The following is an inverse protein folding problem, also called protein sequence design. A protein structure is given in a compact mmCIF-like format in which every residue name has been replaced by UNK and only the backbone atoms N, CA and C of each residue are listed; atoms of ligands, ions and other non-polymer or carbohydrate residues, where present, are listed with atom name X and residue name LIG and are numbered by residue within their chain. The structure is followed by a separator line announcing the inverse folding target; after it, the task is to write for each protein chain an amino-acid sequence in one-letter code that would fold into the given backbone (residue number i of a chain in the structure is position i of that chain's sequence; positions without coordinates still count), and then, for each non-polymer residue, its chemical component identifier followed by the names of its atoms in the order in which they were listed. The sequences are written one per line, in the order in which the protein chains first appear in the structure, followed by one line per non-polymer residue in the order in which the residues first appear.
data_IF_335658542854
#
_entry.id   IF_335658542854
#
_cell.length_a   1.000
_cell.length_b   1.000
_cell.length_c   1.000
_cell.angle_alpha   90.00
_cell.angle_beta   90.00
_cell.angle_gamma   90.00
#
_symmetry.space_group_name_H-M   'P 1'
#
loop_
_entity.id
_entity.type
_entity.pdbx_description
1 polymer ?
#
# COMPACT_ATOMS: atom_id res chain seq x y z
N UNK A 1 11.03 -0.18 -7.89
CA UNK A 1 9.76 0.96 -7.13
C UNK A 1 10.46 0.46 -5.79
N UNK A 2 9.55 1.17 -4.81
CA UNK A 2 10.03 1.48 -3.07
C UNK A 2 8.86 1.32 -2.38
N UNK A 3 9.21 0.46 -1.39
CA UNK A 3 8.18 0.76 -0.06
C UNK A 3 8.40 1.29 0.69
N UNK A 4 8.17 2.39 1.30
CA UNK A 4 8.07 2.88 2.83
C UNK A 4 8.12 2.00 3.84
N UNK A 5 8.98 2.09 5.10
CA UNK A 5 9.06 1.27 5.92
C UNK A 5 7.45 1.51 6.77
N UNK A 6 7.11 2.36 7.03
CA UNK A 6 5.74 2.21 7.03
C UNK A 6 4.61 0.84 6.71
N UNK A 7 4.82 0.38 5.15
CA UNK A 7 4.01 -1.02 5.03
C UNK A 7 4.73 -2.03 5.83
N UNK A 8 6.00 -2.23 6.26
CA UNK A 8 6.54 -3.05 7.05
C UNK A 8 6.31 -3.35 8.59
N UNK A 9 5.75 -1.90 8.80
CA UNK A 9 5.62 -2.11 10.57
C UNK A 9 4.15 -2.95 10.54
N UNK A 10 3.12 -3.49 9.17
CA UNK A 10 2.53 -4.13 9.49
C UNK A 10 2.77 -5.62 9.50
N UNK A 11 3.89 -5.35 9.01
CA UNK A 11 5.02 -6.83 9.32
C UNK A 11 5.11 -7.29 10.38
N UNK A 12 5.81 -5.96 11.26
CA UNK A 12 6.28 -6.38 12.43
C UNK A 12 4.71 -6.59 13.82
N UNK A 13 4.10 -5.98 13.09
CA UNK A 13 2.36 -5.95 13.93
C UNK A 13 2.17 -8.01 14.22
N UNK A 14 2.26 -8.50 12.58
CA UNK A 14 2.40 -9.87 12.37
C UNK A 14 3.37 -10.83 13.21
N UNK A 15 4.77 -10.13 13.48
CA UNK A 15 5.54 -10.86 13.98
C UNK A 15 5.45 -10.86 15.43
N UNK A 16 4.73 -9.47 16.37
CA UNK A 16 4.20 -9.95 17.68
C UNK A 16 2.69 -10.84 17.72
N UNK A 17 2.13 -11.16 16.35
CA UNK A 17 1.03 -12.03 17.06
C UNK A 17 1.73 -13.96 16.68
N UNK A 18 2.47 -13.94 15.52
CA UNK A 18 2.91 -15.39 14.72
C UNK A 18 4.57 -14.94 14.51
N UNK A 19 5.19 -15.07 16.14
CA UNK A 19 7.06 -14.71 15.71
C UNK A 19 7.45 -15.70 14.84
N UNK A 20 6.89 -17.23 14.91
CA UNK A 20 7.47 -18.18 14.62
C UNK A 20 7.08 -18.44 12.82
N UNK A 21 6.00 -18.22 12.43
CA UNK A 21 5.81 -18.10 11.06
C UNK A 21 6.77 -16.92 10.53
N UNK A 22 6.54 -15.49 10.77
CA UNK A 22 7.25 -14.32 10.56
C UNK A 22 8.70 -14.84 10.55
N UNK A 23 9.28 -15.50 11.42
CA UNK A 23 11.06 -15.36 11.02
C UNK A 23 11.23 -16.83 10.53
N UNK A 24 10.32 -17.61 10.07
CA UNK A 24 10.62 -18.50 9.39
C UNK A 24 11.01 -17.92 7.39
N UNK A 25 9.39 -16.82 7.40
CA UNK A 25 9.08 -16.24 5.89
C UNK A 25 10.55 -15.15 5.95
N UNK A 26 11.17 -14.22 6.93
CA UNK A 26 12.25 -13.34 6.78
C UNK A 26 13.53 -14.55 7.00
N UNK A 27 14.09 -15.37 7.20
CA UNK A 27 15.20 -16.29 6.70
C UNK A 27 14.86 -16.53 5.43
N UNK A 28 13.98 -17.17 4.90
CA UNK A 28 13.53 -17.98 3.51
C UNK A 28 13.98 -16.51 2.58
N UNK A 29 13.73 -15.33 2.74
CA UNK A 29 13.61 -14.15 1.99
C UNK A 29 14.83 -13.48 1.98
N UNK A 30 15.94 -14.29 3.23
CA UNK A 30 17.47 -13.58 3.35
C UNK A 30 16.88 -12.21 4.50
N UNK A 31 15.47 -11.77 5.21
CA UNK A 31 15.43 -10.39 5.39
C UNK A 31 15.90 -10.23 6.83
N UNK A 32 17.03 -9.51 7.15
CA UNK A 32 17.32 -9.25 8.69
C UNK A 32 16.40 -8.85 9.67
N UNK A 33 15.87 -9.16 10.51
CA UNK A 33 14.43 -8.29 11.51
C UNK A 33 14.84 -7.56 11.83
N UNK A 34 16.32 -6.70 12.27
CA UNK A 34 16.66 -5.82 12.59
C UNK A 34 16.11 -4.76 11.70
N UNK A 35 16.27 -4.89 10.22
CA UNK A 35 15.52 -4.21 9.29
C UNK A 35 13.96 -3.38 9.17
N UNK A 36 13.04 -4.72 10.09
CA UNK A 36 11.88 -4.38 10.04
C UNK A 36 11.64 -2.89 11.30
N UNK A 37 12.76 -3.13 12.35
CA UNK A 37 13.11 -2.16 13.40
C UNK A 37 13.08 -0.66 12.79
N UNK A 38 13.62 -0.45 11.48
CA UNK A 38 13.77 0.61 11.24
C UNK A 38 13.17 1.43 10.69
N UNK A 39 12.97 2.60 11.25
CA UNK A 39 12.00 3.72 10.74
C UNK A 39 11.67 4.44 9.95
N UNK A 40 13.01 4.42 9.32
CA UNK A 40 13.13 5.23 7.82
C UNK A 40 13.74 4.24 6.79
N UNK A 41 13.59 3.01 6.55
CA UNK A 41 14.09 2.07 5.52
C UNK A 41 13.20 2.30 4.66
N UNK A 42 13.53 2.30 2.83
CA UNK A 42 12.94 1.87 2.21
C UNK A 42 13.52 1.06 1.76
N UNK A 43 12.58 0.08 1.14
CA UNK A 43 12.90 -1.47 0.36
C UNK A 43 12.04 -1.83 -0.77
N UNK A 44 12.90 -2.46 -1.56
CA UNK A 44 12.44 -2.60 -2.69
C UNK A 44 10.88 -3.27 -2.79
N UNK A 45 9.77 -3.19 -3.70
CA UNK A 45 8.32 -3.49 -4.01
C UNK A 45 8.44 -5.18 -3.45
N UNK A 46 9.29 -5.31 -4.67
CA UNK A 46 9.57 -7.07 -4.45
C UNK A 46 10.06 -7.48 -3.61
N UNK A 47 10.56 -7.30 -2.67
CA UNK A 47 11.35 -7.75 -1.31
C UNK A 47 9.69 -8.12 -0.60
N UNK A 48 8.67 -6.94 -0.79
CA UNK A 48 7.55 -6.62 0.21
C UNK A 48 6.62 -7.85 -0.03
N UNK A 49 6.60 -8.43 -1.72
CA UNK A 49 5.71 -9.42 -2.36
C UNK A 49 6.16 -10.41 -1.75
N UNK A 50 7.50 -10.97 -1.94
CA UNK A 50 8.44 -11.87 -1.98
C UNK A 50 8.01 -12.44 -0.47
N UNK A 51 7.53 -11.59 0.67
CA UNK A 51 7.01 -11.42 1.84
C UNK A 51 5.87 -12.38 2.06
N UNK A 52 5.31 -11.81 1.81
CA UNK A 52 3.50 -12.42 1.44
C UNK A 52 3.40 -13.84 -0.01
N UNK A 53 3.98 -13.73 -0.71
CA UNK A 53 4.27 -15.37 -1.32
C UNK A 53 4.40 -16.37 -0.74
N UNK A 54 5.87 -15.77 0.40
CA UNK A 54 6.27 -16.70 1.37
C UNK A 54 5.51 -17.32 2.43
N UNK A 55 4.67 -15.93 2.51
CA UNK A 55 3.51 -16.31 3.55
C UNK A 55 2.20 -16.69 3.73
N UNK A 56 1.72 -17.34 1.97
CA UNK A 56 1.18 -18.16 1.17
C UNK A 56 0.87 -19.89 2.51
N UNK A 57 2.37 -19.87 2.06
CA UNK A 57 2.88 -21.13 2.05
C UNK A 57 3.44 -21.51 3.84
N UNK A 58 3.48 -20.33 4.28
CA UNK A 58 3.97 -20.69 5.77
C UNK A 58 2.30 -20.78 6.39
N UNK A 59 1.22 -19.80 6.11
CA UNK A 59 0.26 -19.95 6.84
C UNK A 59 -0.70 -20.87 6.16
N UNK A 60 -0.28 -21.67 5.09
CA UNK A 60 -1.57 -22.00 4.57
C UNK A 60 -2.54 -21.56 3.97
N UNK A 61 -2.35 -20.30 3.52
CA UNK A 61 -3.81 -19.48 3.44
C UNK A 61 -3.24 -18.72 1.94
N UNK A 62 -4.13 -19.35 0.92
CA UNK A 62 -4.13 -18.74 -0.31
C UNK A 62 -4.83 -17.31 -0.48
N UNK A 63 -5.32 -16.75 0.31
CA UNK A 63 -6.06 -15.78 0.55
C UNK A 63 -5.48 -14.78 1.98
N UNK A 64 -3.97 -15.19 1.94
CA UNK A 64 -3.21 -14.14 3.17
C UNK A 64 -3.34 -12.70 2.83
N UNK A 65 -3.38 -12.27 1.19
CA UNK A 65 -2.84 -11.11 1.28
C UNK A 65 -4.62 -10.13 1.08
N UNK A 66 -5.52 -10.53 1.26
CA UNK A 66 -6.84 -10.18 1.63
C UNK A 66 -6.94 -10.63 2.84
N UNK A 67 -6.53 -11.49 3.94
CA UNK A 67 -6.71 -11.69 5.18
C UNK A 67 -5.69 -11.01 6.19
N UNK A 68 -4.55 -10.37 5.79
CA UNK A 68 -3.32 -9.74 6.10
C UNK A 68 -4.06 -8.75 7.09
N UNK A 69 -4.67 -7.47 7.10
CA UNK A 69 -5.17 -6.55 7.79
C UNK A 69 -5.61 -6.91 9.16
N UNK A 70 -6.20 -8.19 8.99
CA UNK A 70 -7.15 -8.80 10.16
C UNK A 70 -6.04 -9.37 10.57
N UNK A 71 -5.59 -10.51 10.43
CA UNK A 71 -4.25 -11.17 11.01
C UNK A 71 -3.37 -10.16 11.41
N UNK A 72 -2.96 -9.21 11.11
CA UNK A 72 -1.50 -8.52 11.60
C UNK A 72 -2.79 -7.28 12.34
N UNK A 73 -3.85 -7.37 12.46
CA UNK A 73 -4.62 -6.57 13.21
C UNK A 73 -4.84 -5.08 13.18
N UNK A 74 -4.44 -4.51 11.93
CA UNK A 74 -4.31 -3.23 11.03
C UNK A 74 -5.34 -2.26 11.68
N UNK A 75 -4.74 -1.12 11.81
CA UNK A 75 -5.66 0.00 12.48
C UNK A 75 -4.85 1.41 11.11
N UNK A 76 -5.53 2.47 11.29
CA UNK A 76 -5.59 3.98 10.30
C UNK A 76 -3.97 3.81 11.05
N UNK A 77 -3.77 4.10 12.22
CA UNK A 77 -2.81 4.75 12.77
C UNK A 77 -1.46 4.26 12.67
N UNK A 78 -1.44 2.73 11.98
CA UNK A 78 -0.24 1.93 11.99
C UNK A 78 0.45 2.63 10.28
N UNK A 79 -0.64 3.36 9.25
CA UNK A 79 -0.21 4.20 8.12
C UNK A 79 -0.23 5.58 8.39
N UNK A 80 1.11 6.23 9.18
CA UNK A 80 1.53 7.11 9.86
C UNK A 80 0.30 8.18 9.44
N UNK A 81 1.21 8.57 8.03
CA UNK A 81 0.60 10.30 7.85
C UNK A 81 -0.93 10.08 6.46
N UNK A 82 -0.73 8.84 6.00
CA UNK A 82 -2.61 8.62 4.92
C UNK A 82 -3.27 7.81 5.98
N UNK A 83 -3.06 6.99 6.72
CA UNK A 83 -3.90 6.52 7.91
C UNK A 83 -4.12 7.58 8.98
N UNK A 84 -3.41 8.60 9.39
CA UNK A 84 -4.13 10.08 10.09
C UNK A 84 -5.05 10.76 9.13
N UNK A 85 -4.72 11.19 7.64
CA UNK A 85 -5.58 11.80 6.83
C UNK A 85 -6.90 11.13 6.92
N UNK A 86 -7.01 9.64 6.68
CA UNK A 86 -8.29 9.06 6.54
C UNK A 86 -8.87 9.26 7.93
N UNK A 87 -8.48 8.62 8.95
CA UNK A 87 -8.96 9.16 10.52
C UNK A 87 -9.86 10.78 10.78
N UNK A 88 -8.98 11.74 10.20
CA UNK A 88 -9.22 12.74 10.39
C UNK A 88 -10.44 13.75 9.27
N UNK A 89 -9.85 13.01 8.38
CA UNK A 89 -10.89 13.91 7.57
C UNK A 89 -12.36 13.60 8.23
N UNK A 90 -13.05 15.23 6.95
CA UNK A 90 -14.21 15.41 7.08
C UNK A 90 -15.78 14.23 6.89
N UNK A 91 -15.29 13.37 5.86
CA UNK A 91 -15.74 12.05 4.94
C UNK A 91 -14.91 11.38 4.34
N UNK A 92 -15.42 10.16 3.96
CA UNK A 92 -14.32 9.76 2.85
C UNK A 92 -13.90 9.87 1.74
N UNK A 93 -15.08 10.50 0.70
CA UNK A 93 -14.47 11.89 -0.33
C UNK A 93 -13.06 12.48 -0.32
N UNK A 94 -13.17 13.26 1.08
CA UNK A 94 -11.94 13.42 1.25
C UNK A 94 -10.47 13.36 1.43
N UNK A 95 -11.20 11.95 2.07
CA UNK A 95 -9.79 11.20 2.39
C UNK A 95 -9.59 10.39 1.40
N UNK A 96 -10.75 10.08 0.49
CA UNK A 96 -9.90 9.55 -1.04
C UNK A 96 -9.44 10.21 -1.96
N UNK A 97 -10.01 11.45 -2.09
CA UNK A 97 -9.14 12.69 -2.69
C UNK A 97 -7.72 13.04 -2.29
N UNK A 98 -7.38 12.96 -1.23
CA UNK A 98 -5.80 13.03 -0.59
C UNK A 98 -5.20 11.94 -0.51
N UNK A 99 -5.94 10.51 -0.51
CA UNK A 99 -5.17 9.08 -0.85
C UNK A 99 -4.79 9.59 -2.59
N UNK A 100 -5.41 9.44 -3.32
CA UNK A 100 -5.30 9.59 -5.13
C UNK A 100 -3.71 10.41 -4.84
N UNK A 101 -4.08 11.40 -4.61
CA UNK A 101 -2.70 12.65 -4.61
C UNK A 101 -1.39 11.96 -3.64
N UNK A 102 -1.86 11.59 -2.83
CA UNK A 102 0.32 11.54 -1.93
C UNK A 102 -0.31 9.82 -1.65
N UNK A 103 -0.84 8.87 -2.42
CA UNK A 103 0.02 7.45 -1.91
C UNK A 103 1.33 6.72 -2.28
N UNK A 104 1.26 7.43 -3.43
CA UNK A 104 2.82 7.09 -3.51
C UNK A 104 4.24 7.28 -3.10
N UNK A 105 3.91 8.24 -1.86
CA UNK A 105 4.76 8.80 -1.32
C UNK A 105 4.92 7.42 0.06
N UNK A 106 3.83 6.53 0.24
CA UNK A 106 4.06 5.51 1.48
C UNK A 106 4.18 4.19 0.06
N UNK A 107 3.70 4.20 -1.00
CA UNK A 107 3.92 2.71 -2.24
C UNK A 107 4.14 3.57 -2.98
N UNK A 108 4.63 3.06 -3.91
CA UNK A 108 4.99 3.63 -4.71
C UNK A 108 4.37 2.15 -5.99
N UNK A 109 4.39 3.01 -7.50
CA UNK A 109 3.84 1.84 -8.43
C UNK A 109 2.50 1.58 -7.78
N UNK A 110 1.33 2.32 -7.11
CA UNK A 110 -0.42 1.74 -7.13
C UNK A 110 -0.87 2.90 -7.35
N UNK A 111 -1.72 2.74 -7.79
CA UNK A 111 -2.95 4.02 -8.32
C UNK A 111 -4.22 4.09 -7.34
N UNK A 112 -5.08 4.81 -7.38
CA UNK A 112 -6.12 4.60 -6.21
C UNK A 112 -6.97 5.24 -7.51
N UNK A 113 -8.44 4.31 -8.16
CA UNK A 113 -9.56 5.11 -8.98
C UNK A 113 -10.98 5.55 -7.93
N UNK A 114 -11.42 6.56 -8.11
CA UNK A 114 -12.62 6.44 -7.27
C UNK A 114 -13.59 6.96 -8.77
N UNK A 115 -14.43 5.71 -8.72
CA UNK A 115 -15.71 6.05 -9.81
C UNK A 115 -16.85 5.84 -8.97
N UNK A 116 -17.94 6.73 -9.62
CA UNK A 116 -19.05 7.23 -9.13
C UNK A 116 -20.04 6.21 -9.93
N UNK A 117 -20.95 5.57 -9.80
CA UNK A 117 -22.29 5.32 -10.11
C UNK A 117 -23.42 5.42 -9.39
N UNK A 118 -24.25 6.24 -9.66
CA UNK A 118 -25.67 6.31 -8.63
C UNK A 118 -25.47 6.42 -7.19
N UNK A 119 -25.98 4.84 -6.77
CA UNK A 119 -26.11 4.82 -4.90
C UNK A 119 -24.62 4.27 -4.67
N UNK A 120 -23.61 4.18 -5.49
CA UNK A 120 -22.62 3.47 -5.26
C UNK A 120 -21.23 3.92 -5.14
N UNK A 121 -19.93 4.04 -4.38
CA UNK A 121 -18.54 4.28 -5.00
C UNK A 121 -17.61 3.19 -4.93
N UNK A 122 -17.15 2.95 -6.04
CA UNK A 122 -16.31 2.16 -6.37
C UNK A 122 -14.61 2.43 -6.05
N UNK A 123 -14.18 1.95 -5.75
CA UNK A 123 -12.48 2.51 -4.89
C UNK A 123 -11.48 0.83 -5.73
N UNK A 124 -11.05 1.73 -6.55
CA UNK A 124 -9.80 0.64 -7.45
C UNK A 124 -8.80 1.05 -7.17
N UNK A 125 -8.02 -0.57 -7.13
CA UNK A 125 -6.31 -0.36 -6.65
C UNK A 125 -5.59 -0.98 -8.42
N UNK A 126 -4.67 0.22 -8.58
CA UNK A 126 -4.11 -0.32 -9.88
C UNK A 126 -3.01 -0.15 -9.53
N UNK A 127 -2.28 -1.46 -9.58
CA UNK A 127 -0.30 -1.05 -9.36
C UNK A 127 0.12 -1.60 -10.81
N UNK A 128 1.15 -0.77 -11.04
CA UNK A 128 1.86 -0.49 -12.34
C UNK A 128 2.39 -1.84 -12.95
N UNK A 129 1.92 -1.87 -14.39
CA UNK A 129 2.61 -3.25 -14.91
C UNK A 129 3.84 -3.52 -14.93
N UNK A 130 4.67 -2.97 -14.79
CA UNK A 130 6.17 -3.16 -13.92
C UNK A 130 5.94 -3.73 -13.31
N UNK A 131 5.32 -3.93 -11.97
CA UNK A 131 5.22 -4.84 -10.79
C UNK A 131 5.36 -6.59 -10.84
N UNK A 132 6.07 -7.10 -11.07
CA UNK A 132 5.98 -8.28 -10.57
C UNK A 132 4.54 -8.98 -9.68
N UNK A 133 3.72 -9.52 -9.82
CA UNK A 133 3.07 -10.13 -9.03
C UNK A 133 1.73 -8.75 -8.47
N UNK A 134 1.56 -8.18 -9.25
CA UNK A 134 0.77 -6.65 -9.46
C UNK A 134 -0.40 -7.07 -8.31
N UNK A 135 -1.28 -8.05 -9.33
CA UNK A 135 -2.37 -8.59 -7.96
C UNK A 135 -2.38 -8.65 -6.70
N UNK A 136 -1.03 -8.98 -6.31
CA UNK A 136 -0.88 -9.32 -4.88
C UNK A 136 -0.84 -8.05 -4.12
N UNK A 137 0.02 -7.49 -4.69
CA UNK A 137 -0.05 -5.85 -4.58
C UNK A 137 -1.36 -4.90 -4.45
N UNK A 138 -2.27 -5.00 -5.28
CA UNK A 138 -3.44 -4.54 -4.98
C UNK A 138 -4.22 -5.32 -3.99
N UNK A 139 -4.42 -6.51 -3.67
CA UNK A 139 -5.23 -6.98 -2.86
C UNK A 139 -4.57 -6.48 -1.26
N UNK A 140 -3.58 -6.79 -0.78
CA UNK A 140 -2.34 -6.43 0.07
C UNK A 140 -2.88 -4.76 0.10
N UNK A 141 -2.94 -3.63 -0.63
CA UNK A 141 -4.01 -2.38 -0.38
C UNK A 141 -5.20 -2.81 -0.14
N UNK A 142 -5.85 -3.14 -0.88
CA UNK A 142 -6.95 -3.66 -0.24
C UNK A 142 -7.42 -3.55 0.57
N UNK A 143 -6.94 -4.60 1.25
CA UNK A 143 -6.78 -5.44 2.59
C UNK A 143 -6.50 -4.47 3.83
N UNK A 144 -5.75 -3.58 3.76
CA UNK A 144 -5.46 -2.79 4.73
C UNK A 144 -6.51 -1.30 4.04
N UNK A 145 -6.81 -0.86 3.01
CA UNK A 145 -7.94 0.02 3.03
C UNK A 145 -9.51 -0.79 3.55
N UNK A 146 -9.95 -2.04 3.34
CA UNK A 146 -10.95 -2.19 3.91
C UNK A 146 -11.19 -2.70 5.36
N UNK A 147 -9.78 -2.71 6.63
CA UNK A 147 -9.69 -2.20 7.49
C UNK A 147 -9.94 -0.65 8.05
N UNK A 148 -8.79 0.09 7.11
CA UNK A 148 -9.29 1.71 7.70
C UNK A 148 -10.84 1.55 7.24
N UNK A 149 -11.70 1.44 6.36
CA UNK A 149 -13.26 1.76 6.51
C UNK A 149 -14.01 1.02 7.57
N UNK A 150 -13.34 -0.36 7.93
CA UNK A 150 -14.33 -1.12 8.92
C UNK A 150 -13.98 -0.40 10.48
N UNK A 151 -12.77 0.25 10.90
CA UNK A 151 -12.38 1.12 11.75
C UNK A 151 -13.20 2.05 12.26
N UNK A 152 -13.90 2.73 11.39
CA UNK A 152 -15.43 4.02 11.09
C UNK A 152 -16.40 2.81 11.59
N UNK A 153 -16.27 1.57 11.64
CA UNK A 153 -17.83 1.02 11.53
C UNK A 153 -18.57 0.99 10.26
N UNK A 154 -17.61 1.35 8.95
CA UNK A 154 -19.06 1.74 7.61
C UNK A 154 -18.98 0.08 7.30
N UNK A 155 -19.73 0.20 6.38
CA UNK A 155 -20.21 -1.25 5.58
C UNK A 155 -19.99 -1.19 4.07
N UNK A 156 -18.94 -2.00 3.85
CA UNK A 156 -18.26 -2.48 2.91
C UNK A 156 -19.40 -3.44 2.14
N UNK A 157 -20.23 -3.20 0.70
CA UNK A 157 -21.11 -3.38 0.15
C UNK A 157 -20.63 -5.21 -0.41
N UNK A 158 -19.66 -4.96 -0.98
CA UNK A 158 -19.02 -6.33 -1.73
C UNK A 158 -17.59 -5.80 -2.19
N UNK A 159 -16.46 -6.71 -2.17
CA UNK A 159 -15.34 -6.67 -2.88
C UNK A 159 -14.82 -7.48 -3.89
N UNK A 160 -14.41 -6.94 -5.01
CA UNK A 160 -13.88 -7.77 -6.40
C UNK A 160 -12.40 -7.54 -5.94
N UNK A 161 -12.14 -9.14 -6.66
CA UNK A 161 -10.20 -9.32 -6.87
C UNK A 161 -10.22 -10.50 -7.57
N UNK A 162 -8.85 -10.34 -8.09
CA UNK A 162 -8.21 -10.76 -9.39
C UNK A 162 -8.42 -12.30 -9.05
N UNK A 163 -7.79 -12.96 -7.36
CA UNK A 163 -7.63 -14.00 -7.21
C UNK A 163 -8.65 -15.17 -7.37
N UNK A 164 -7.53 -15.86 -8.24
CA UNK A 164 -8.40 -17.37 -8.11
C UNK A 164 -8.29 -18.52 -7.17
N UNK A 165 -9.14 -18.79 -5.83
CA UNK A 165 -8.92 -19.06 -5.11
C UNK A 165 -9.08 -20.72 -5.20
N UNK A 166 -8.29 -21.48 -4.14
CA UNK A 166 -9.22 -23.37 -4.48
C UNK A 166 -10.64 -23.48 -4.11
N UNK A 167 -11.25 -24.20 -4.20
CA UNK A 167 -12.07 -25.05 -3.79
C UNK A 167 -12.46 -24.99 -1.98
N UNK A 168 -11.40 -25.00 -1.72
CA UNK A 168 -11.16 -25.19 -0.16
C UNK A 168 -11.44 -23.75 0.71
N UNK A 169 -10.41 -22.73 -0.08
CA UNK A 169 -10.29 -21.37 0.12
C UNK A 169 -11.88 -20.44 0.26
N UNK A 170 -12.50 -20.83 -0.81
CA UNK A 170 -14.03 -20.08 -1.01
C UNK A 170 -15.21 -20.36 0.12
N UNK A 171 -14.81 -21.40 1.03
CA UNK A 171 -15.55 -21.96 2.38
C UNK A 171 -15.22 -20.91 3.83
N UNK A 172 -13.74 -20.31 3.60
CA UNK A 172 -13.45 -19.63 4.82
C UNK A 172 -14.54 -18.04 4.78
N UNK A 173 -14.81 -18.24 5.49
CA UNK A 173 -16.02 -16.68 5.68
C UNK A 173 -15.68 -15.92 5.56
N UNK A 174 -16.13 -14.57 4.93
CA UNK A 174 -15.61 -13.44 4.46
C UNK A 174 -14.87 -12.86 5.42
N UNK A 175 -13.56 -12.58 5.21
CA UNK A 175 -12.76 -11.60 6.21
C UNK A 175 -13.36 -10.25 6.68
N UNK A 176 -14.21 -10.16 5.87
CA UNK A 176 -14.55 -8.27 5.58
C UNK A 176 -16.32 -8.27 6.00
N UNK A 177 -16.72 -9.38 6.53
CA UNK A 177 -18.26 -9.53 6.73
C UNK A 177 -19.16 -9.08 5.56
N UNK A 178 -18.34 -8.94 4.28
CA UNK A 178 -19.19 -8.56 3.42
C UNK A 178 -18.73 -9.98 1.99
N UNK A 179 -19.59 -10.05 0.93
CA UNK A 179 -19.44 -10.60 -0.21
C UNK A 179 -18.26 -10.41 -0.98
N UNK A 180 -17.22 -11.56 -1.57
CA UNK A 180 -16.10 -11.29 -2.12
C UNK A 180 -16.27 -11.70 -3.46
N UNK A 181 -16.16 -11.33 -4.72
CA UNK A 181 -16.00 -11.50 -5.58
C UNK A 181 -14.64 -12.13 -6.38
N UNK A 182 -14.50 -13.41 -6.25
CA UNK A 182 -13.29 -13.91 -6.72
C UNK A 182 -13.28 -13.55 -8.89
N UNK A 183 -12.19 -14.04 -9.00
CA UNK A 183 -12.38 -14.29 -10.85
C UNK A 183 -12.45 -13.09 -10.94
N UNK A 184 -12.11 -11.55 -9.90
CA UNK A 184 -12.38 -10.42 -11.27
C UNK A 184 -11.45 -9.96 -12.31
N UNK A 185 -11.68 -9.05 -12.96
CA UNK A 185 -10.79 -8.52 -13.90
C UNK A 185 -10.24 -6.99 -13.01
N UNK A 186 -10.74 -7.06 -12.13
CA UNK A 186 -10.21 -5.52 -10.86
C UNK A 186 -9.64 -5.82 -9.81
N UNK A 187 -9.10 -5.24 -8.70
CA UNK A 187 -9.27 -5.46 -7.66
C UNK A 187 -9.90 -3.86 -7.03
N UNK A 188 -11.19 -4.40 -6.18
CA UNK A 188 -12.09 -3.12 -5.51
C UNK A 188 -13.25 -3.30 -4.42
N UNK A 189 -13.07 -2.26 -3.92
CA UNK A 189 -14.00 -1.87 -3.02
C UNK A 189 -14.82 -1.33 -3.34
N UNK A 190 -16.34 -1.66 -2.93
CA UNK A 190 -17.49 -0.82 -3.13
C UNK A 190 -18.46 -0.65 -2.22
N UNK A 191 -18.57 0.31 -2.01
CA UNK A 191 -19.15 1.31 -0.91
C UNK A 191 -20.18 2.22 -1.00
N UNK A 192 -21.41 2.20 -0.02
CA UNK A 192 -22.91 2.87 -0.66
C UNK A 192 -21.97 4.61 -0.55
N UNK A 193 -22.81 5.52 -1.47
CA UNK A 193 -22.86 6.79 -1.64
C UNK A 193 -22.95 7.57 -0.53
N UNK A 194 -23.88 7.17 0.83
CA UNK A 194 -24.36 7.45 1.97
C UNK A 194 -23.08 7.28 2.54
N UNK A 195 -22.62 6.14 2.58
CA UNK A 195 -21.49 6.07 3.56
C UNK A 195 -19.94 6.79 2.88
N UNK A 196 -20.25 7.30 2.15
CA UNK A 196 -18.57 8.00 1.20
C UNK A 196 -18.86 9.43 1.29
N UNK A 197 -19.88 9.90 1.54
CA UNK A 197 -20.54 11.07 1.85
C UNK A 197 -20.91 11.67 3.87
N UNK A 198 -20.71 10.40 4.47
CA UNK A 198 -21.24 10.44 5.66
C UNK A 198 -20.21 11.67 6.46
N UNK A 199 -20.61 12.12 7.24
CA UNK A 199 -20.03 12.83 7.84
C UNK A 199 -19.18 12.26 9.44
N UNK A 200 -17.49 12.48 9.40
CA UNK A 200 -17.11 12.03 10.28
C UNK A 200 -16.99 12.94 11.70
N UNK A 201 -17.10 12.00 13.16
CA UNK A 201 -17.86 13.05 14.38
C UNK A 201 -16.65 13.44 14.73
N UNK A 202 -15.26 12.30 14.32
CA UNK A 202 -13.82 12.73 15.22
C UNK A 202 -12.88 13.79 13.87
N UNK A 203 -13.70 14.44 13.01
CA UNK A 203 -13.11 15.53 11.58
C UNK A 203 -12.41 16.15 12.46
N UNK A 204 -11.23 17.07 11.89
CA UNK A 204 -10.53 17.30 12.54
C UNK A 204 -9.87 18.40 10.98
N UNK A 205 -10.44 19.60 10.76
CA UNK A 205 -10.08 20.21 9.24
C UNK A 205 -8.35 20.84 8.99
N UNK A 206 -8.11 21.12 10.31
CA UNK A 206 -6.96 21.67 10.78
C UNK A 206 -5.69 20.71 10.44
N UNK A 207 -6.09 19.96 11.45
CA UNK A 207 -4.98 18.83 11.47
C UNK A 207 -4.67 17.83 9.98
N UNK A 208 -5.91 17.71 8.97
CA UNK A 208 -5.77 17.52 7.95
C UNK A 208 -5.14 17.95 6.63
N UNK A 209 -5.46 19.64 7.41
CA UNK A 209 -4.80 20.24 6.20
C UNK A 209 -3.17 20.14 6.80
N UNK A 210 -2.49 20.35 7.57
CA UNK A 210 -1.31 20.11 8.31
C UNK A 210 -0.57 18.83 7.95
N UNK A 211 -1.10 17.94 8.04
CA UNK A 211 -1.16 16.80 7.26
C UNK A 211 -1.00 16.68 5.70
N UNK A 212 -1.74 17.13 5.10
CA UNK A 212 -1.84 17.21 3.36
C UNK A 212 -0.54 18.12 3.04
N UNK A 213 -0.03 19.31 4.37
CA UNK A 213 0.93 20.19 3.76
C UNK A 213 2.29 19.36 3.98
N UNK A 214 2.58 18.28 4.68
CA UNK A 214 3.48 17.52 5.26
C UNK A 214 3.82 16.55 4.50
N UNK A 215 2.56 15.60 3.34
CA UNK A 215 2.22 15.16 2.24
C UNK A 215 2.92 15.75 1.21
N UNK A 216 2.86 17.19 0.77
CA UNK A 216 2.83 17.72 -0.15
C UNK A 216 4.33 18.06 -0.32
N UNK A 217 4.89 18.37 0.41
CA UNK A 217 6.42 18.23 0.85
C UNK A 217 7.48 17.25 0.81
N UNK A 218 6.98 16.03 1.50
CA UNK A 218 7.30 14.48 1.03
C UNK A 218 7.12 14.29 -0.30
N UNK A 219 6.20 14.43 -1.10
CA UNK A 219 5.92 14.36 -2.41
C UNK A 219 7.01 15.15 -3.31
N UNK A 220 7.12 16.22 -2.77
CA UNK A 220 8.06 17.08 -4.06
C UNK A 220 9.71 16.62 -3.75
N UNK A 221 10.00 16.64 -2.17
CA UNK A 221 11.20 16.40 -2.08
C UNK A 221 11.53 14.54 -2.58
N UNK A 222 10.66 13.65 -2.69
CA UNK A 222 11.15 12.32 -3.41
C UNK A 222 10.67 12.64 -5.28
N UNK A 223 9.95 13.83 -5.86
CA UNK A 223 10.30 14.32 -7.34
C UNK A 223 11.31 14.87 -7.44
N UNK A 224 12.04 15.84 -6.97
CA UNK A 224 13.25 15.87 -6.51
C UNK A 224 14.40 15.04 -6.96
N UNK A 225 14.56 13.81 -5.78
CA UNK A 225 15.63 12.75 -5.56
C UNK A 225 15.20 12.18 -7.11
N UNK A 226 13.87 11.81 -7.33
CA UNK A 226 14.52 11.09 -8.66
C UNK A 226 14.55 11.46 -10.00
N UNK A 227 14.30 12.90 -10.43
CA UNK A 227 14.47 13.94 -11.21
C UNK A 227 16.50 13.87 -11.18
N UNK A 228 16.48 14.13 -9.93
CA UNK A 228 18.23 14.20 -9.94
C UNK A 228 19.21 12.58 -10.10
N UNK A 229 17.84 11.28 -9.68
CA UNK A 229 18.76 9.90 -10.31
C UNK A 229 18.69 10.08 -11.65
N UNK A 230 17.51 10.46 -11.91
CA UNK A 230 17.23 10.00 -13.62
C UNK A 230 18.39 11.05 -14.79
N UNK A 231 18.98 12.08 -13.86
CA UNK A 231 20.02 12.63 -14.12
C UNK A 231 21.40 11.96 -14.41
N UNK A 232 21.97 11.52 -13.38
CA UNK A 232 22.78 11.04 -12.98
C UNK A 232 23.34 9.73 -13.88
N UNK A 233 21.92 9.23 -13.77
CA UNK A 233 21.63 7.78 -15.05
C UNK A 233 22.12 8.33 -16.37
N UNK A 234 21.57 9.38 -17.14
CA UNK A 234 21.38 9.88 -18.32
C UNK A 234 23.11 10.21 -18.52
N UNK A 235 23.64 11.22 -17.73
CA UNK A 235 25.01 11.40 -17.63
C UNK A 235 25.96 9.98 -17.70
N UNK A 236 25.81 9.24 -16.67
CA UNK A 236 26.41 7.83 -17.02
C UNK A 236 26.99 7.02 -17.87
N UNK A 237 25.22 6.97 -18.70
CA UNK A 237 25.24 5.94 -20.02
C UNK A 237 26.05 7.12 -20.87
N UNK A 238 25.89 8.42 -21.08
CA UNK A 238 26.63 9.42 -22.12
C UNK A 238 27.97 8.99 -21.98
N UNK A 239 28.76 9.04 -20.90
CA UNK A 239 30.03 8.65 -20.38
C UNK A 239 30.47 7.47 -20.99
N UNK A 240 29.53 6.15 -20.65
CA UNK A 240 29.98 5.47 -20.62
C UNK A 240 29.93 4.64 -22.25
N UNK A 241 29.09 5.37 -23.39
CA UNK A 241 29.23 5.27 -24.77
C UNK A 241 30.21 5.93 -25.20
N UNK A 242 30.99 7.11 -24.56
CA UNK A 242 32.33 8.40 -24.90
C UNK A 242 33.58 7.42 -24.28
N UNK A 243 34.13 6.45 -23.45
CA UNK A 243 35.38 5.57 -23.32
C UNK A 243 36.00 6.89 -22.76
N UNK A 244 35.76 7.60 -22.60
CA UNK A 244 36.39 9.01 -21.47
C UNK A 244 36.37 8.11 -20.02
N UNK A 245 37.13 8.74 -19.11
CA UNK A 245 37.19 8.47 -17.52
C UNK A 245 36.35 9.62 -17.10
N UNK A 246 35.19 8.40 -16.22
CA UNK A 246 34.28 9.78 -15.70
C UNK A 246 34.68 10.05 -14.67
N UNK A 247 34.76 11.83 -14.67
CA UNK A 247 35.69 12.57 -13.92
C UNK A 247 34.01 13.12 -12.92
N UNK A 248 34.30 12.39 -11.15
CA UNK A 248 32.98 13.06 -10.82
C UNK A 248 32.98 14.43 -10.50
N UNK A 249 34.02 15.23 -10.37
CA UNK A 249 33.99 16.82 -10.68
C UNK A 249 32.94 17.54 -11.85
N UNK A 250 33.45 16.78 -13.26
CA UNK A 250 32.49 17.79 -13.99
C UNK A 250 30.74 17.14 -14.16
N UNK A 251 30.55 15.88 -13.44
CA UNK A 251 29.36 15.51 -13.14
C UNK A 251 28.81 16.74 -11.64
N UNK A 252 29.07 17.02 -11.07
CA UNK A 252 29.15 18.17 -9.61
C UNK A 252 28.76 19.05 -9.90
N UNK A 253 29.09 19.92 -11.36
CA UNK A 253 29.35 21.06 -11.98
C UNK A 253 28.06 21.97 -12.69
N UNK A 254 27.56 20.87 -13.35
CA UNK A 254 25.82 20.87 -14.16
C UNK A 254 24.66 20.79 -13.35
#
# INVERSE_FOLDING_TARGET
MNIHSIAWKSILRLQQIYPKEVDEICSRIGLPKKILLNQNLTLPVEMFLNFFIQAESVFDDELISINYSRMAQIRPNYSELLGLIFVYSRHMKESFKLLQTYINIELEGINVLVTKHQDIVKIQFIADPVIEHSSLYENLCLSMLAAFIRSKRYAIKHITTKIQPSNKSINKKSVFNCPINFNGTETSIVISHNTFMKKNSIANSKLVAFLASIAQEKLQQKQTRSNMIDRVETLLCNYENNYNNVNIEEISSQ
#
